data_IF_574892173232
#
_entry.id   IF_574892173232
#
_cell.length_a   1.000
_cell.length_b   1.000
_cell.length_c   1.000
_cell.angle_alpha   90.00
_cell.angle_beta   90.00
_cell.angle_gamma   90.00
#
_symmetry.space_group_name_H-M   'P 1'
#
loop_
_entity.id
_entity.type
_entity.pdbx_description
1 polymer ?
#
# COMPACT_ATOMS: atom_id res chain seq x y z
N UNK A 1 13.71 -16.29 -13.28
CA UNK A 1 14.04 -17.71 -12.20
C UNK A 1 13.36 -16.90 -11.15
N UNK A 2 12.48 -18.07 -10.86
CA UNK A 2 11.35 -18.16 -9.58
C UNK A 2 11.83 -17.56 -8.70
N UNK A 3 11.35 -16.54 -7.55
CA UNK A 3 11.92 -16.25 -6.47
C UNK A 3 10.73 -17.36 -5.55
N UNK A 4 11.22 -17.75 -4.44
CA UNK A 4 11.16 -18.45 -3.55
C UNK A 4 10.21 -17.45 -2.63
N UNK A 5 9.85 -16.49 -2.45
CA UNK A 5 9.16 -15.08 -1.75
C UNK A 5 7.73 -15.05 -2.84
N UNK A 6 7.77 -15.80 -3.93
CA UNK A 6 6.27 -16.09 -4.40
C UNK A 6 5.51 -17.25 -3.62
N UNK A 7 6.08 -18.26 -2.84
CA UNK A 7 5.65 -18.98 -1.85
C UNK A 7 5.07 -18.48 -0.76
N UNK A 8 3.99 -19.00 -0.60
CA UNK A 8 4.05 -19.58 1.07
C UNK A 8 4.13 -19.96 2.08
N UNK A 9 3.91 -20.24 2.65
CA UNK A 9 4.93 -21.24 4.02
C UNK A 9 4.24 -22.46 4.06
N UNK A 10 3.01 -22.61 3.99
CA UNK A 10 2.23 -24.32 3.23
C UNK A 10 2.86 -24.61 1.88
N UNK A 11 2.45 -23.67 0.88
CA UNK A 11 3.46 -23.92 -0.16
C UNK A 11 4.94 -24.98 -0.37
N UNK A 12 5.75 -23.47 0.06
CA UNK A 12 7.09 -24.25 0.42
C UNK A 12 7.31 -25.42 1.04
N UNK A 13 6.37 -25.94 2.15
CA UNK A 13 6.17 -27.27 3.28
C UNK A 13 5.79 -28.68 2.47
N UNK A 14 5.18 -27.81 1.06
CA UNK A 14 4.88 -29.06 -0.14
C UNK A 14 6.55 -29.23 -0.84
N UNK A 15 7.04 -28.11 -0.91
CA UNK A 15 8.28 -28.60 -1.83
C UNK A 15 9.34 -28.88 -1.12
N UNK A 16 10.13 -28.39 0.14
CA UNK A 16 11.10 -29.27 1.00
C UNK A 16 10.88 -30.32 1.91
N UNK A 17 11.78 -31.12 2.06
CA UNK A 17 11.76 -32.10 3.06
C UNK A 17 12.86 -32.07 3.76
N UNK A 18 12.15 -32.17 4.92
CA UNK A 18 11.48 -32.65 5.89
C UNK A 18 10.37 -31.16 5.97
N UNK A 19 9.27 -31.26 5.91
CA UNK A 19 8.15 -30.01 5.98
C UNK A 19 8.91 -28.63 6.69
N UNK A 20 9.25 -29.14 8.16
CA UNK A 20 9.20 -28.20 8.83
C UNK A 20 10.56 -27.07 9.00
N UNK A 21 11.49 -27.56 7.46
CA UNK A 21 12.55 -26.92 7.05
C UNK A 21 12.32 -25.32 6.41
N UNK A 22 10.90 -25.31 5.85
CA UNK A 22 9.73 -24.14 5.15
C UNK A 22 10.08 -22.96 6.38
N UNK A 23 9.74 -23.17 7.81
CA UNK A 23 9.80 -22.41 8.78
C UNK A 23 11.39 -22.05 8.87
N UNK A 24 12.53 -22.64 8.98
CA UNK A 24 13.60 -21.88 8.93
C UNK A 24 14.01 -21.46 7.81
N UNK A 25 13.46 -21.51 6.62
CA UNK A 25 13.91 -20.99 5.03
C UNK A 25 12.73 -19.10 5.32
N UNK A 26 11.67 -19.54 6.05
CA UNK A 26 11.26 -18.36 6.20
C UNK A 26 12.08 -17.43 7.08
N UNK A 27 12.55 -18.00 7.91
CA UNK A 27 13.32 -17.05 8.80
C UNK A 27 13.93 -16.63 9.17
N UNK A 28 15.58 -17.64 7.96
CA UNK A 28 16.01 -17.06 7.24
C UNK A 28 16.01 -15.59 6.56
N UNK A 29 14.95 -15.80 5.59
CA UNK A 29 15.00 -14.99 4.61
C UNK A 29 14.23 -13.68 5.42
N UNK A 30 12.91 -13.87 5.90
CA UNK A 30 11.96 -12.68 6.63
C UNK A 30 12.68 -12.26 7.96
N UNK A 31 13.19 -12.59 8.60
CA UNK A 31 13.74 -12.71 10.22
C UNK A 31 15.55 -12.22 10.22
N UNK A 32 16.26 -13.13 9.27
CA UNK A 32 17.75 -12.87 9.07
C UNK A 32 18.27 -11.98 7.97
N UNK A 33 17.21 -11.48 7.04
CA UNK A 33 17.40 -10.48 5.49
C UNK A 33 18.83 -11.75 4.98
N UNK A 34 19.20 -13.22 5.14
CA UNK A 34 19.95 -13.20 4.17
C UNK A 34 19.98 -12.91 2.31
N UNK A 35 20.45 -13.29 2.05
CA UNK A 35 21.05 -12.54 0.45
C UNK A 35 21.13 -13.72 -0.21
N UNK A 36 21.38 -14.94 0.40
CA UNK A 36 21.64 -16.63 -0.11
C UNK A 36 21.66 -17.36 0.34
N UNK A 37 20.66 -18.80 -0.24
CA UNK A 37 20.63 -19.65 0.16
C UNK A 37 22.65 -20.63 1.49
N UNK A 38 23.01 -20.23 0.83
CA UNK A 38 23.94 -20.85 1.30
C UNK A 38 24.87 -20.34 2.77
N UNK A 39 24.15 -18.84 3.32
CA UNK A 39 24.10 -18.29 5.07
C UNK A 39 23.30 -19.25 5.51
N UNK A 40 22.52 -20.09 5.26
CA UNK A 40 21.17 -20.78 6.38
C UNK A 40 21.91 -22.25 6.71
N UNK A 41 22.78 -21.81 7.58
CA UNK A 41 23.73 -22.65 8.71
C UNK A 41 22.88 -23.88 9.06
N UNK A 42 21.80 -23.88 8.95
CA UNK A 42 21.19 -24.82 10.22
C UNK A 42 20.37 -25.45 8.60
N UNK A 43 20.71 -25.51 7.50
CA UNK A 43 20.08 -26.52 6.51
C UNK A 43 20.93 -27.24 5.73
N UNK A 44 20.65 -28.45 5.73
CA UNK A 44 22.15 -29.58 4.54
C UNK A 44 22.21 -29.19 3.36
N UNK A 45 23.54 -29.17 3.57
CA UNK A 45 24.27 -28.61 1.99
C UNK A 45 23.23 -28.92 0.98
N UNK A 46 23.04 -30.09 0.49
CA UNK A 46 22.45 -30.75 -0.23
C UNK A 46 21.01 -29.48 -0.68
N UNK A 47 20.59 -29.58 0.08
CA UNK A 47 19.02 -28.55 0.22
C UNK A 47 19.44 -27.17 0.05
N UNK A 48 20.71 -26.56 0.24
CA UNK A 48 20.84 -25.14 -0.14
C UNK A 48 21.02 -25.06 -1.60
N UNK A 49 21.72 -25.95 -2.21
CA UNK A 49 22.28 -26.30 -3.59
C UNK A 49 21.30 -26.12 -4.51
N UNK A 50 20.04 -27.32 -4.52
CA UNK A 50 18.46 -27.45 -4.85
C UNK A 50 17.89 -25.84 -4.71
N UNK A 51 17.48 -25.51 -3.76
CA UNK A 51 17.49 -24.24 -3.88
C UNK A 51 17.95 -23.52 -4.45
N UNK A 52 18.87 -22.84 -4.37
CA UNK A 52 19.71 -22.28 -5.41
C UNK A 52 19.63 -22.31 -6.90
N UNK A 53 19.22 -23.70 -7.26
CA UNK A 53 19.39 -24.04 -8.35
C UNK A 53 17.39 -23.48 -9.48
N UNK A 54 16.74 -23.60 -8.54
CA UNK A 54 15.67 -23.54 -8.59
C UNK A 54 14.83 -22.19 -8.32
N UNK A 55 15.76 -21.19 -7.31
CA UNK A 55 15.00 -20.48 -6.69
C UNK A 55 16.26 -18.90 -6.60
N UNK A 56 15.70 -18.02 -6.84
CA UNK A 56 16.29 -16.76 -6.52
C UNK A 56 15.29 -16.04 -4.84
N UNK A 57 16.11 -15.29 -3.87
CA UNK A 57 15.78 -15.27 -2.67
C UNK A 57 15.06 -13.89 -2.91
N UNK A 58 15.52 -12.39 -2.90
CA UNK A 58 14.66 -11.27 -4.00
C UNK A 58 14.86 -11.29 -5.03
N UNK A 59 13.53 -11.04 -6.09
CA UNK A 59 13.64 -10.61 -7.40
C UNK A 59 13.84 -8.97 -7.64
N UNK A 60 14.45 -8.04 -6.82
CA UNK A 60 14.19 -6.70 -6.69
C UNK A 60 15.86 -6.44 -6.66
N UNK A 61 15.92 -5.41 -7.34
CA UNK A 61 17.42 -4.63 -7.18
C UNK A 61 17.36 -3.31 -7.00
N UNK A 62 17.29 -2.57 -5.97
CA UNK A 62 17.57 -0.90 -5.67
C UNK A 62 18.96 -0.29 -6.72
N UNK A 63 17.87 0.23 -7.47
CA UNK A 63 18.37 1.09 -8.64
C UNK A 63 19.26 2.49 -8.07
N UNK A 64 18.40 2.89 -7.28
CA UNK A 64 18.15 4.22 -6.50
C UNK A 64 17.37 4.38 -5.59
N UNK A 65 18.13 5.12 -4.49
CA UNK A 65 17.39 5.62 -3.26
C UNK A 65 17.40 7.51 -3.32
N UNK A 66 16.34 7.83 -3.16
CA UNK A 66 16.03 9.64 -3.16
C UNK A 66 15.49 9.82 -1.69
N UNK A 67 16.28 10.71 -0.69
CA UNK A 67 16.16 10.97 0.50
C UNK A 67 15.56 12.67 0.49
N UNK A 68 13.80 12.56 0.98
CA UNK A 68 13.83 14.05 1.56
C UNK A 68 14.07 14.56 2.64
N UNK A 69 13.94 15.39 3.10
CA UNK A 69 14.05 16.90 4.16
C UNK A 69 13.17 15.90 5.14
N UNK A 70 12.11 15.36 5.00
CA UNK A 70 11.19 15.10 6.20
C UNK A 70 11.65 13.16 6.54
N UNK A 71 12.77 12.84 6.00
CA UNK A 71 13.30 11.61 6.07
C UNK A 71 12.74 10.55 5.75
N UNK A 72 11.42 11.12 4.57
CA UNK A 72 10.75 9.98 3.87
C UNK A 72 11.78 9.43 2.56
N UNK A 73 11.69 7.75 2.11
CA UNK A 73 12.38 7.85 1.10
C UNK A 73 11.96 6.94 -0.13
N UNK A 74 12.34 7.81 -1.08
CA UNK A 74 11.70 6.81 -2.57
C UNK A 74 12.70 5.78 -2.99
N UNK A 75 12.08 4.76 -3.43
CA UNK A 75 13.39 3.44 -3.74
C UNK A 75 12.48 3.46 -5.45
N UNK A 76 13.85 3.45 -6.05
CA UNK A 76 13.48 3.14 -7.23
C UNK A 76 14.20 0.97 -7.66
N UNK A 77 13.21 0.38 -7.87
CA UNK A 77 14.04 -0.57 -8.45
C UNK A 77 14.01 -1.54 -9.24
N UNK A 78 14.13 -2.28 -9.86
CA UNK A 78 14.54 -3.36 -10.94
C UNK A 78 14.55 -4.22 -11.11
N UNK A 79 13.20 -4.81 -11.69
CA UNK A 79 12.42 -6.15 -11.50
C UNK A 79 13.23 -7.22 -12.60
N UNK A 80 13.28 -8.58 -12.29
CA UNK A 80 14.15 -9.22 -13.19
C UNK A 80 14.03 -9.31 -14.89
N UNK A 81 12.98 -8.37 -15.11
CA UNK A 81 12.53 -8.43 -16.97
C UNK A 81 12.76 -7.17 -17.30
N UNK A 82 13.74 -6.47 -16.47
CA UNK A 82 13.93 -4.94 -16.87
C UNK A 82 13.49 -3.87 -16.74
N UNK A 83 12.11 -3.66 -16.12
CA UNK A 83 11.37 -2.52 -16.20
C UNK A 83 11.30 -2.52 -14.36
N UNK A 84 10.92 -1.43 -14.05
CA UNK A 84 11.04 -0.67 -12.91
C UNK A 84 10.04 0.05 -12.21
N UNK A 85 9.86 -0.30 -10.75
CA UNK A 85 8.77 0.52 -9.78
C UNK A 85 9.36 1.23 -8.52
N UNK A 86 7.90 2.13 -8.23
CA UNK A 86 8.60 2.90 -6.80
C UNK A 86 8.03 2.26 -6.07
N UNK A 87 9.10 2.54 -4.55
CA UNK A 87 8.07 2.16 -3.27
C UNK A 87 8.61 3.29 -2.17
N UNK A 88 7.85 3.78 -1.22
CA UNK A 88 7.72 4.77 -0.45
C UNK A 88 7.75 3.95 1.18
N UNK A 89 9.39 4.70 1.52
CA UNK A 89 9.21 4.46 3.41
C UNK A 89 8.97 5.60 3.59
N UNK A 90 7.91 5.95 4.57
CA UNK A 90 7.60 6.99 5.34
C UNK A 90 7.73 6.90 6.92
N UNK A 91 8.62 7.91 7.73
CA UNK A 91 8.28 8.16 8.63
C UNK A 91 7.54 8.84 9.41
N UNK A 92 6.34 8.04 10.42
CA UNK A 92 5.03 8.68 10.63
C UNK A 92 5.44 9.73 11.92
N UNK A 93 6.15 8.65 13.10
CA UNK A 93 6.68 9.28 14.33
C UNK A 93 8.03 9.01 14.13
N UNK A 94 8.72 9.60 15.18
CA UNK A 94 10.31 10.03 15.31
C UNK A 94 10.07 9.17 16.79
N UNK A 95 11.49 8.44 17.06
CA UNK A 95 11.66 7.66 18.37
C UNK A 95 11.61 8.92 19.35
N UNK A 96 11.14 8.96 20.49
CA UNK A 96 11.45 9.78 21.71
C UNK A 96 11.86 8.89 22.78
N UNK A 97 12.92 9.20 23.76
CA UNK A 97 13.74 9.43 24.86
C UNK A 97 13.36 10.17 26.10
N UNK A 98 12.82 9.55 27.07
CA UNK A 98 13.14 10.20 28.28
C UNK A 98 14.88 10.89 28.79
N UNK A 99 15.47 11.54 30.04
CA UNK A 99 16.25 11.90 30.30
C UNK A 99 16.77 10.56 31.07
N UNK A 100 16.35 9.37 31.30
CA UNK A 100 17.41 8.80 31.82
C UNK A 100 17.57 7.16 30.46
N UNK A 101 17.08 7.90 29.14
CA UNK A 101 17.48 7.39 27.75
C UNK A 101 16.39 5.91 27.83
N UNK A 102 15.39 5.87 28.39
CA UNK A 102 14.32 5.12 28.02
C UNK A 102 13.19 5.35 26.96
N UNK A 103 12.93 4.51 26.13
CA UNK A 103 12.18 4.94 24.94
C UNK A 103 10.79 5.35 25.35
N UNK A 104 10.00 6.50 25.26
CA UNK A 104 8.91 6.40 25.71
C UNK A 104 7.81 6.57 24.52
N UNK A 105 8.27 6.66 23.30
CA UNK A 105 7.92 6.86 21.68
C UNK A 105 8.82 5.95 21.59
N UNK A 106 8.19 4.58 20.84
CA UNK A 106 8.46 3.64 19.43
C UNK A 106 8.37 4.75 17.76
N UNK A 107 9.66 5.18 17.28
CA UNK A 107 9.55 5.26 15.97
C UNK A 107 8.34 4.59 15.12
N UNK A 108 7.59 5.01 14.35
CA UNK A 108 6.84 4.44 13.21
C UNK A 108 6.69 4.69 11.81
N UNK A 109 6.61 3.85 11.12
CA UNK A 109 6.86 4.12 9.61
C UNK A 109 5.75 2.75 8.87
N UNK A 110 5.64 3.89 7.88
CA UNK A 110 4.68 3.50 6.79
C UNK A 110 5.28 2.89 5.57
N UNK A 111 5.39 1.99 4.80
CA UNK A 111 5.96 1.33 3.61
C UNK A 111 4.65 1.55 2.38
N UNK A 112 4.73 2.49 1.84
CA UNK A 112 3.82 2.51 0.30
C UNK A 112 4.67 1.35 -0.66
N UNK A 113 3.80 0.74 -1.24
CA UNK A 113 4.09 -0.59 -2.30
C UNK A 113 3.47 -0.58 -3.28
N UNK A 114 4.08 -0.81 -4.31
CA UNK A 114 3.57 -0.73 -5.90
C UNK A 114 2.85 -2.35 -5.87
N UNK A 115 1.69 -2.14 -6.74
CA UNK A 115 1.40 -3.68 -7.06
C UNK A 115 1.19 -4.09 -8.61
N UNK A 116 1.55 -2.99 -9.53
CA UNK A 116 1.56 -3.29 -10.86
C UNK A 116 3.05 -2.67 -11.61
N UNK A 117 3.36 -2.63 -12.53
CA UNK A 117 4.00 -2.02 -13.51
C UNK A 117 2.97 -1.10 -14.34
N UNK A 118 3.28 0.06 -13.75
CA UNK A 118 2.09 1.02 -14.47
C UNK A 118 1.14 0.87 -13.82
N UNK A 119 -0.31 1.53 -14.00
CA UNK A 119 -1.63 1.04 -14.29
C UNK A 119 -3.05 1.18 -14.96
N UNK A 120 -3.47 0.77 -15.10
CA UNK A 120 -4.76 0.59 -15.96
C UNK A 120 -5.91 2.03 -16.12
N UNK A 121 -5.70 2.55 -14.54
CA UNK A 121 -6.82 2.95 -14.34
C UNK A 121 -7.07 4.36 -14.66
N UNK A 122 -6.16 5.00 -15.51
CA UNK A 122 -6.44 6.40 -16.33
C UNK A 122 -6.49 7.58 -15.32
N UNK A 123 -5.98 7.51 -14.07
CA UNK A 123 -6.78 8.96 -13.43
C UNK A 123 -5.82 9.79 -13.73
N UNK A 124 -6.66 11.33 -14.10
CA UNK A 124 -5.94 11.86 -15.03
C UNK A 124 -4.61 13.07 -13.82
N UNK A 125 -5.12 12.73 -13.02
CA UNK A 125 -4.24 13.44 -11.82
C UNK A 125 -2.67 12.78 -11.27
N UNK A 126 -3.16 11.50 -12.04
CA UNK A 126 -1.70 10.73 -11.46
C UNK A 126 -0.65 10.22 -12.74
N UNK A 127 0.76 10.72 -11.73
CA UNK A 127 1.82 10.38 -13.43
C UNK A 127 2.16 9.23 -13.41
N UNK A 128 1.21 8.05 -12.53
CA UNK A 128 1.40 6.59 -13.35
C UNK A 128 0.74 6.03 -14.22
N UNK A 129 -0.26 6.92 -13.62
CA UNK A 129 -1.08 6.60 -15.26
C UNK A 129 -0.74 6.94 -16.82
N UNK A 130 -0.45 7.68 -17.06
CA UNK A 130 0.74 8.32 -17.78
C UNK A 130 1.64 7.15 -18.62
N UNK A 131 2.30 6.69 -17.77
CA UNK A 131 3.44 5.66 -18.13
C UNK A 131 2.31 4.28 -18.62
N UNK A 132 0.82 3.99 -18.97
CA UNK A 132 0.48 2.80 -19.04
C UNK A 132 0.29 2.09 -18.07
N UNK A 133 0.23 0.40 -18.49
CA UNK A 133 -0.11 -0.48 -17.81
C UNK A 133 0.71 -1.92 -18.51
N UNK A 134 1.85 -2.22 -18.25
CA UNK A 134 2.74 -3.40 -18.67
C UNK A 134 2.48 -4.51 -17.68
N UNK A 135 2.15 -4.90 -16.60
CA UNK A 135 1.97 -6.22 -16.25
C UNK A 135 1.46 -5.78 -14.48
N UNK A 136 0.71 -7.50 -14.08
CA UNK A 136 0.95 -7.72 -12.38
C UNK A 136 2.18 -7.99 -11.80
N UNK A 137 2.52 -7.83 -10.52
CA UNK A 137 3.44 -7.74 -9.82
C UNK A 137 3.16 -9.18 -9.44
N UNK A 138 4.13 -9.82 -9.01
CA UNK A 138 4.12 -11.49 -8.41
C UNK A 138 3.99 -10.94 -6.85
N UNK A 139 3.49 -12.24 -5.97
CA UNK A 139 3.76 -11.98 -4.85
C UNK A 139 4.78 -11.77 -3.79
N UNK A 140 5.92 -12.30 -4.61
CA UNK A 140 7.15 -12.17 -4.18
C UNK A 140 7.98 -10.45 -4.44
N UNK A 141 7.20 -9.93 -5.58
CA UNK A 141 7.50 -8.73 -6.20
C UNK A 141 7.20 -7.72 -5.08
N UNK A 142 6.14 -7.96 -4.83
CA UNK A 142 5.12 -6.99 -3.89
C UNK A 142 6.04 -7.08 -2.35
N UNK A 143 5.66 -8.30 -1.81
CA UNK A 143 6.76 -8.86 -0.56
C UNK A 143 8.07 -8.24 -0.25
N UNK A 144 9.10 -8.10 -1.30
CA UNK A 144 10.56 -8.07 -1.32
C UNK A 144 10.52 -6.27 -1.17
N UNK A 145 9.47 -6.02 -2.07
CA UNK A 145 9.77 -3.96 -1.60
C UNK A 145 9.85 -3.60 0.05
N UNK A 146 8.69 -4.71 0.60
CA UNK A 146 9.30 -4.52 2.49
C UNK A 146 10.36 -4.68 2.88
N UNK A 147 10.67 -5.83 2.47
CA UNK A 147 11.69 -6.74 2.98
C UNK A 147 13.41 -6.06 2.76
N UNK A 148 13.14 -5.74 1.33
CA UNK A 148 14.39 -5.04 1.21
C UNK A 148 14.57 -3.13 1.74
N UNK A 149 13.75 -2.24 2.13
CA UNK A 149 13.03 -1.34 2.24
C UNK A 149 13.64 -1.36 3.95
N UNK A 150 12.84 -2.58 4.29
CA UNK A 150 13.47 -2.96 5.70
C UNK A 150 14.96 -2.86 6.09
N UNK A 151 15.44 -3.99 5.16
CA UNK A 151 16.83 -4.29 5.84
C UNK A 151 18.07 -2.88 5.15
N UNK A 152 17.62 -1.96 3.96
CA UNK A 152 18.40 -0.99 3.62
C UNK A 152 18.46 -0.15 4.78
N UNK A 153 17.25 0.25 5.33
CA UNK A 153 17.06 1.03 6.91
C UNK A 153 17.22 0.36 8.18
N UNK A 154 18.02 -0.46 8.35
CA UNK A 154 18.54 -1.65 9.22
C UNK A 154 17.29 -1.58 10.17
N UNK A 155 15.87 -1.65 9.75
CA UNK A 155 14.53 -2.03 10.54
C UNK A 155 14.40 -3.65 10.90
N UNK A 156 14.68 -3.67 11.97
CA UNK A 156 14.66 -4.80 12.97
C UNK A 156 13.45 -5.39 11.96
N UNK A 157 13.22 -6.91 11.94
CA UNK A 157 12.65 -8.19 11.60
C UNK A 157 11.28 -7.64 12.62
N UNK A 158 11.05 -8.02 13.78
CA UNK A 158 9.96 -7.39 14.70
C UNK A 158 9.82 -6.40 14.61
N UNK A 159 10.39 -4.90 14.45
CA UNK A 159 9.90 -3.68 14.42
C UNK A 159 8.67 -3.75 13.39
N UNK A 160 7.68 -3.09 14.09
CA UNK A 160 5.84 -2.53 13.47
C UNK A 160 6.35 -1.70 12.24
N UNK A 161 5.58 -1.85 10.95
CA UNK A 161 5.52 -1.13 9.96
C UNK A 161 4.06 -1.02 9.27
N UNK A 162 3.23 -0.67 9.27
CA UNK A 162 2.24 -0.42 8.27
C UNK A 162 2.20 -0.69 6.75
N UNK A 163 2.04 -1.47 6.11
CA UNK A 163 1.99 -1.15 4.61
C UNK A 163 0.78 -0.87 3.91
N UNK A 164 0.71 0.29 2.85
CA UNK A 164 0.01 0.46 2.19
C UNK A 164 0.17 0.58 0.69
N UNK A 165 -0.62 -0.02 -0.05
CA UNK A 165 -0.64 -0.39 -1.50
C UNK A 165 -1.54 0.46 -2.09
N UNK A 166 -0.41 1.45 -1.93
CA UNK A 166 -0.82 2.95 -2.94
C UNK A 166 0.62 3.25 -3.73
N UNK A 167 1.33 2.83 -3.97
CA UNK A 167 2.03 3.03 -4.77
C UNK A 167 1.71 2.55 -6.80
N UNK A 168 2.66 2.10 -7.20
CA UNK A 168 2.19 2.14 -8.74
C UNK A 168 1.03 1.11 -8.82
N UNK A 169 0.17 1.20 -9.80
CA UNK A 169 -1.10 0.20 -10.03
C UNK A 169 -1.84 0.14 -9.26
N UNK A 170 -3.43 -0.55 -9.52
CA UNK A 170 -4.59 -1.15 -9.09
C UNK A 170 -4.57 -2.17 -8.20
N UNK A 171 -4.33 -2.06 -6.86
CA UNK A 171 -4.00 -3.57 -6.19
C UNK A 171 -5.22 -4.41 -6.53
N UNK A 172 -6.75 -4.00 -6.70
CA UNK A 172 -8.05 -4.61 -6.75
C UNK A 172 -7.46 -5.80 -8.14
N UNK A 173 -6.84 -5.37 -9.57
CA UNK A 173 -6.70 -5.47 -10.42
C UNK A 173 -5.11 -6.26 -10.61
N UNK A 174 -4.65 -6.77 -9.14
CA UNK A 174 -3.88 -8.17 -9.36
C UNK A 174 -4.30 -8.51 -8.08
N UNK A 175 -5.66 -9.28 -7.68
CA UNK A 175 -5.74 -9.23 -6.57
C UNK A 175 -5.70 -10.86 -5.75
N UNK A 176 -5.39 -11.91 -6.76
CA UNK A 176 -4.55 -12.73 -6.29
C UNK A 176 -2.94 -12.74 -5.96
N UNK A 177 -2.38 -12.10 -6.28
CA UNK A 177 -1.06 -12.14 -6.01
C UNK A 177 -0.95 -10.76 -5.00
N UNK A 178 -1.60 -10.27 -4.68
CA UNK A 178 -2.06 -9.25 -3.22
C UNK A 178 -2.15 -9.93 -2.28
N UNK A 179 -3.45 -10.79 -2.60
CA UNK A 179 -4.18 -11.31 -1.61
C UNK A 179 -3.12 -12.47 -0.65
N UNK A 180 -1.93 -13.15 -1.35
CA UNK A 180 -0.81 -14.29 -1.29
C UNK A 180 0.21 -13.38 -0.66
N UNK A 181 0.79 -12.10 -0.89
CA UNK A 181 1.64 -11.27 -0.68
C UNK A 181 1.17 -11.04 1.02
N UNK A 182 -0.11 -10.69 0.64
CA UNK A 182 -0.78 -10.27 2.51
C UNK A 182 -0.81 -11.52 2.94
N UNK A 183 -0.64 -12.61 3.09
CA UNK A 183 -0.65 -13.94 3.62
C UNK A 183 0.99 -14.10 4.18
N UNK A 184 1.88 -14.16 3.38
CA UNK A 184 3.13 -14.05 3.44
C UNK A 184 3.59 -13.16 4.26
N UNK A 185 3.50 -11.98 4.29
CA UNK A 185 3.50 -10.63 4.96
C UNK A 185 3.00 -10.53 6.40
N UNK A 186 2.05 -11.76 6.92
CA UNK A 186 1.29 -11.56 7.65
C UNK A 186 1.79 -12.83 8.82
N UNK A 187 2.45 -13.90 8.06
CA UNK A 187 3.00 -14.85 8.66
C UNK A 187 3.88 -14.91 9.91
N UNK A 188 3.83 -15.61 10.80
CA UNK A 188 4.76 -15.24 12.11
C UNK A 188 5.78 -15.45 12.01
N UNK A 189 6.37 -16.90 11.00
CA UNK A 189 7.59 -16.42 10.53
C UNK A 189 7.70 -16.38 9.56
N UNK A 190 7.17 -15.08 8.60
CA UNK A 190 6.88 -14.27 8.03
C UNK A 190 8.03 -12.95 8.48
N UNK A 191 7.51 -11.87 7.89
CA UNK A 191 7.72 -10.71 8.01
C UNK A 191 6.65 -10.13 9.80
N UNK A 192 5.55 -11.01 9.80
CA UNK A 192 4.85 -10.90 11.29
C UNK A 192 4.34 -9.73 11.15
N UNK A 193 3.61 -9.17 9.92
CA UNK A 193 2.99 -7.65 9.53
C UNK A 193 1.71 -8.10 9.86
N UNK A 194 1.18 -7.65 11.30
CA UNK A 194 -0.50 -7.74 11.15
C UNK A 194 -1.41 -7.21 10.15
N UNK A 195 -2.30 -7.86 9.87
CA UNK A 195 -3.11 -7.37 8.26
C UNK A 195 -4.01 -6.52 8.69
N UNK A 196 -4.28 -5.93 10.16
CA UNK A 196 -4.33 -4.42 10.58
C UNK A 196 -3.81 -3.47 10.49
N UNK A 197 -2.68 -3.81 9.94
CA UNK A 197 -1.51 -2.81 9.60
C UNK A 197 -1.40 -2.51 7.83
N UNK A 198 -1.96 -2.86 7.20
CA UNK A 198 -2.00 -3.52 5.84
C UNK A 198 -3.17 -2.93 5.21
N UNK A 199 -3.24 -1.93 4.38
CA UNK A 199 -4.67 -1.07 3.63
C UNK A 199 -4.39 -1.15 2.29
N UNK A 200 -5.46 -1.49 1.63
CA UNK A 200 -5.11 -1.83 0.37
C UNK A 200 -6.35 -0.65 0.24
N UNK A 201 -6.12 0.12 -0.88
CA UNK A 201 -6.63 1.12 -2.05
C UNK A 201 -6.82 1.00 -3.21
N UNK A 202 -8.07 1.10 -3.55
CA UNK A 202 -8.59 1.13 -4.44
C UNK A 202 -9.35 2.01 -5.51
N UNK A 203 -9.07 2.36 -6.69
CA UNK A 203 -10.44 2.96 -7.02
C UNK A 203 -11.57 3.03 -7.60
N UNK A 204 -11.88 1.39 -6.96
CA UNK A 204 -13.47 1.54 -7.15
C UNK A 204 -13.91 0.24 -7.78
N UNK A 205 -13.03 -0.85 -8.05
CA UNK A 205 -13.71 -1.79 -8.66
C UNK A 205 -14.88 -2.60 -8.08
N UNK A 206 -15.75 -2.33 -8.00
CA UNK A 206 -16.97 -2.72 -7.14
C UNK A 206 -17.21 -4.44 -6.77
N UNK A 207 -16.74 -4.97 -7.89
CA UNK A 207 -16.74 -6.66 -7.94
C UNK A 207 -15.79 -7.04 -6.87
N UNK A 208 -14.32 -6.44 -7.54
CA UNK A 208 -13.06 -7.00 -6.30
C UNK A 208 -13.18 -6.88 -4.86
N UNK A 209 -14.48 -5.46 -4.79
CA UNK A 209 -14.19 -5.09 -2.95
C UNK A 209 -15.26 -5.79 -2.41
N UNK A 210 -16.10 -6.59 -3.42
CA UNK A 210 -16.90 -7.44 -2.41
C UNK A 210 -15.93 -9.29 -2.33
N UNK A 211 -15.20 -9.21 -3.24
CA UNK A 211 -14.71 -10.58 -3.78
C UNK A 211 -12.99 -10.43 -2.70
N UNK A 212 -12.52 -9.29 -2.02
CA UNK A 212 -11.74 -9.04 -1.05
C UNK A 212 -12.48 -9.12 0.06
N UNK A 213 -13.94 -8.73 0.25
CA UNK A 213 -14.17 -8.65 1.57
C UNK A 213 -15.11 -10.55 1.80
N UNK A 214 -15.26 -10.78 0.58
CA UNK A 214 -15.22 -12.18 0.90
C UNK A 214 -13.92 -13.48 1.45
N UNK A 215 -12.67 -13.15 1.09
CA UNK A 215 -11.75 -13.64 1.52
C UNK A 215 -11.39 -13.08 2.98
N UNK A 216 -12.62 -12.30 3.30
CA UNK A 216 -12.21 -12.10 4.88
C UNK A 216 -10.56 -11.87 5.80
N UNK A 217 -9.64 -11.18 5.00
CA UNK A 217 -8.63 -11.33 5.50
C UNK A 217 -7.90 -10.25 6.73
N UNK A 218 -9.08 -9.61 7.05
CA UNK A 218 -9.25 -8.75 7.78
C UNK A 218 -8.61 -7.36 8.00
N UNK A 219 -8.00 -7.22 6.50
CA UNK A 219 -6.83 -5.82 6.19
C UNK A 219 -8.15 -4.70 6.29
N UNK A 220 -7.23 -3.62 5.82
CA UNK A 220 -8.27 -1.83 6.13
C UNK A 220 -8.05 -1.15 4.34
N UNK A 221 -9.26 -1.03 3.91
CA UNK A 221 -9.88 -0.76 3.24
C UNK A 221 -10.03 0.43 2.81
N UNK A 222 -9.29 1.19 1.86
CA UNK A 222 -9.59 2.61 1.73
C UNK A 222 -9.43 2.68 -0.11
N UNK A 223 -10.40 3.93 -0.46
CA UNK A 223 -11.52 4.11 -1.05
C UNK A 223 -10.90 5.12 -2.04
N UNK A 224 -10.38 5.53 -3.05
CA UNK A 224 -9.80 6.61 -3.90
C UNK A 224 -11.29 7.02 -4.59
N UNK A 225 -11.96 8.28 -3.65
CA UNK A 225 -13.10 8.37 -4.30
C UNK A 225 -13.00 9.51 -5.29
N UNK A 226 -12.46 10.71 -4.54
CA UNK A 226 -11.86 12.18 -5.04
C UNK A 226 -13.07 13.07 -5.72
N UNK A 227 -14.38 12.37 -5.90
CA UNK A 227 -15.02 13.28 -6.42
C UNK A 227 -16.60 12.85 -5.70
N UNK A 228 -18.19 13.53 -5.48
CA UNK A 228 -19.23 13.16 -4.98
C UNK A 228 -20.28 12.79 -6.37
N UNK A 229 -19.72 13.13 -7.31
CA UNK A 229 -20.86 12.95 -8.12
C UNK A 229 -20.35 12.10 -9.60
N UNK A 230 -20.99 11.52 -10.36
CA UNK A 230 -20.26 10.81 -11.39
C UNK A 230 -19.71 11.49 -12.82
N UNK A 231 -20.08 12.70 -12.68
CA UNK A 231 -19.62 13.56 -14.24
C UNK A 231 -18.33 13.64 -13.30
N UNK A 232 -18.21 14.21 -12.13
CA UNK A 232 -16.57 14.84 -11.66
C UNK A 232 -15.83 13.90 -11.76
N UNK A 233 -15.89 12.65 -11.68
CA UNK A 233 -15.15 11.21 -11.54
C UNK A 233 -15.04 10.92 -12.42
N UNK A 234 -15.89 10.24 -13.41
CA UNK A 234 -15.20 10.07 -14.64
C UNK A 234 -14.60 10.83 -15.45
N UNK A 235 -14.22 12.12 -15.29
CA UNK A 235 -13.21 13.20 -15.62
C UNK A 235 -12.05 12.91 -15.35
N UNK A 236 -11.74 13.01 -13.97
CA UNK A 236 -10.65 12.73 -12.92
C UNK A 236 -10.21 11.24 -12.73
N UNK A 237 -11.06 10.04 -13.20
CA UNK A 237 -11.02 8.42 -13.01
C UNK A 237 -11.82 7.98 -14.06
N UNK A 238 -11.46 7.68 -15.26
CA UNK A 238 -12.30 7.15 -16.05
C UNK A 238 -13.01 5.73 -16.02
N UNK A 239 -12.43 4.89 -14.67
CA UNK A 239 -12.55 3.97 -14.22
C UNK A 239 -13.78 3.85 -14.08
N UNK A 240 -14.77 5.12 -13.35
CA UNK A 240 -16.20 5.68 -12.59
C UNK A 240 -16.85 5.20 -14.03
N UNK A 241 -17.18 5.20 -15.12
CA UNK A 241 -17.99 4.74 -16.28
C UNK A 241 -18.29 3.53 -16.14
N UNK A 242 -17.02 2.32 -15.64
CA UNK A 242 -17.53 0.96 -15.47
C UNK A 242 -18.16 0.77 -13.93
N UNK A 243 -17.16 1.43 -13.28
CA UNK A 243 -17.85 1.45 -11.72
C UNK A 243 -18.31 2.64 -11.35
N UNK A 244 -19.90 2.88 -11.53
CA UNK A 244 -19.84 4.02 -11.24
C UNK A 244 -19.86 4.47 -9.26
N UNK A 245 -20.00 5.39 -8.48
CA UNK A 245 -19.98 5.74 -7.10
C UNK A 245 -21.23 5.07 -6.58
N UNK A 246 -22.03 5.18 -6.96
CA UNK A 246 -23.55 3.65 -6.52
C UNK A 246 -23.38 2.97 -5.92
N UNK A 247 -22.42 1.66 -7.01
CA UNK A 247 -21.82 0.65 -7.31
C UNK A 247 -20.81 0.60 -5.98
N UNK A 248 -19.71 1.16 -5.93
CA UNK A 248 -19.00 1.32 -4.90
C UNK A 248 -19.35 1.04 -3.81
N UNK A 249 -20.23 2.18 -3.29
CA UNK A 249 -20.40 2.63 -1.77
C UNK A 249 -21.60 1.04 -1.58
N UNK A 250 -22.44 0.64 -2.53
CA UNK A 250 -23.29 -0.64 -2.04
C UNK A 250 -22.43 -2.00 -2.01
N UNK A 251 -20.70 -2.12 -2.72
CA UNK A 251 -20.28 -2.72 -2.80
C UNK A 251 -19.35 -2.73 -0.94
N UNK A 252 -19.06 -1.06 -0.63
CA UNK A 252 -17.92 -0.77 0.48
C UNK A 252 -19.29 -1.14 2.36
N UNK A 253 -20.70 -0.97 1.15
CA UNK A 253 -21.62 -1.74 2.35
C UNK A 253 -21.46 -2.80 3.01
N UNK A 254 -21.38 -3.12 1.96
CA UNK A 254 -21.33 -5.09 2.22
C UNK A 254 -19.97 -6.10 2.82
N UNK A 255 -19.21 -4.65 2.56
CA UNK A 255 -17.06 -5.24 2.93
C UNK A 255 -16.94 -5.26 4.57
N UNK A 256 -16.88 -6.70 4.93
CA UNK A 256 -16.76 -7.00 6.30
C UNK A 256 -16.17 -6.23 7.75
N UNK A 257 -16.80 -4.91 8.32
CA UNK A 257 -16.01 -4.34 8.73
C UNK A 257 -16.34 -4.28 10.32
N UNK A 258 -15.15 -4.86 11.28
CA UNK A 258 -15.17 -5.11 12.73
C UNK A 258 -15.72 -3.72 13.61
N UNK A 259 -16.42 -3.72 14.15
CA UNK A 259 -16.78 -2.65 15.20
C UNK A 259 -16.44 -1.96 15.26
N UNK A 260 -14.79 -1.90 15.89
CA UNK A 260 -13.78 -0.90 15.31
C UNK A 260 -12.66 -0.18 14.26
N UNK A 261 -13.46 -0.94 13.07
CA UNK A 261 -12.55 -0.46 11.71
C UNK A 261 -13.30 0.53 11.28
N UNK A 262 -12.91 0.99 10.37
CA UNK A 262 -13.81 2.50 9.45
C UNK A 262 -13.18 1.98 8.39
N UNK A 263 -13.76 2.11 7.33
CA UNK A 263 -13.43 2.05 5.15
C UNK A 263 -13.15 3.75 5.28
N UNK A 264 -11.97 3.73 4.72
CA UNK A 264 -11.24 4.81 4.56
C UNK A 264 -11.41 5.32 3.50
N UNK A 265 -11.73 6.52 3.10
CA UNK A 265 -12.09 7.31 1.93
C UNK A 265 -11.53 8.21 1.63
N UNK A 266 -10.27 8.18 0.54
CA UNK A 266 -9.37 9.00 -0.12
C UNK A 266 -10.21 10.26 -0.64
N UNK A 267 -9.85 11.89 -0.33
CA UNK A 267 -10.06 12.57 -1.27
C UNK A 267 -9.52 13.61 -1.50
N UNK A 268 -9.20 13.43 -2.81
CA UNK A 268 -7.67 14.44 -3.98
C UNK A 268 -8.71 15.57 -3.61
N UNK A 269 -8.43 16.94 -3.33
CA UNK A 269 -8.99 18.16 -3.05
C UNK A 269 -8.13 19.04 -4.00
N UNK A 270 -9.03 19.65 -5.12
CA UNK A 270 -8.57 20.41 -6.12
C UNK A 270 -9.21 21.46 -6.50
N UNK A 271 -8.36 22.33 -6.30
CA UNK A 271 -8.85 24.48 -6.33
C UNK A 271 -9.88 24.61 -7.36
N UNK A 272 -11.05 25.43 -7.14
CA UNK A 272 -11.89 25.11 -7.51
C UNK A 272 -13.03 24.54 -8.18
N UNK A 273 -12.57 22.94 -8.36
CA UNK A 273 -13.43 21.71 -8.49
C UNK A 273 -14.28 20.89 -7.57
N UNK A 274 -13.67 20.58 -6.87
CA UNK A 274 -14.10 19.98 -5.63
C UNK A 274 -13.79 20.52 -4.01
N UNK A 275 -13.44 21.34 -3.72
CA UNK A 275 -12.95 22.05 -2.80
C UNK A 275 -14.17 23.26 -1.87
N UNK A 276 -15.41 23.03 -2.63
CA UNK A 276 -16.45 23.85 -2.36
C UNK A 276 -17.12 23.07 -1.10
N UNK A 277 -18.25 23.55 -0.53
CA UNK A 277 -18.82 22.91 0.71
C UNK A 277 -20.04 22.25 0.04
N UNK A 278 -20.25 22.69 -1.24
CA UNK A 278 -21.90 21.65 -1.83
C UNK A 278 -20.97 19.77 -1.93
N UNK A 279 -19.70 20.44 -2.09
CA UNK A 279 -19.10 18.64 -2.30
C UNK A 279 -19.06 17.85 -1.16
N UNK A 280 -18.67 18.79 0.21
CA UNK A 280 -18.68 18.24 1.49
C UNK A 280 -19.87 17.96 2.15
N UNK A 281 -21.03 18.60 1.44
CA UNK A 281 -22.39 18.28 2.00
C UNK A 281 -22.97 17.24 0.80
N UNK A 282 -22.75 16.92 0.02
CA UNK A 282 -23.02 15.89 -0.82
C UNK A 282 -22.21 14.40 -0.48
N UNK A 283 -20.93 14.73 0.20
CA UNK A 283 -20.16 13.20 0.38
C UNK A 283 -20.87 13.12 1.88
N UNK A 284 -20.98 13.79 3.06
CA UNK A 284 -22.00 13.63 4.26
C UNK A 284 -23.07 12.79 3.66
N UNK A 285 -23.97 12.80 2.62
CA UNK A 285 -25.25 12.09 2.47
C UNK A 285 -25.02 10.67 2.03
N UNK A 286 -23.42 10.96 1.02
CA UNK A 286 -22.85 9.64 0.11
C UNK A 286 -22.48 8.88 1.20
N UNK A 287 -21.99 9.07 2.50
CA UNK A 287 -21.54 8.36 3.47
C UNK A 287 -22.19 7.76 4.67
N UNK A 288 -23.41 8.41 4.58
CA UNK A 288 -24.33 8.12 5.77
C UNK A 288 -24.53 6.39 5.89
N UNK A 289 -24.83 5.90 6.86
CA UNK A 289 -25.11 4.75 7.10
C UNK A 289 -23.49 3.92 7.23
N UNK A 290 -22.02 4.60 6.79
CA UNK A 290 -20.97 3.45 6.70
C UNK A 290 -19.97 4.19 7.86
N UNK A 291 -19.72 3.33 8.19
CA UNK A 291 -18.31 3.22 9.38
C UNK A 291 -17.20 4.02 8.41
N UNK A 292 -17.04 5.59 8.29
CA UNK A 292 -15.91 5.99 6.94
C UNK A 292 -15.19 6.45 8.12
N UNK A 293 -13.74 7.30 7.64
CA UNK A 293 -13.53 7.99 7.70
C UNK A 293 -12.72 8.74 6.39
N UNK A 294 -13.11 9.95 6.16
CA UNK A 294 -12.26 10.99 5.26
C UNK A 294 -10.86 11.30 5.17
N UNK A 295 -9.77 11.53 4.68
CA UNK A 295 -8.45 11.68 4.60
C UNK A 295 -8.67 12.85 3.33
N UNK A 296 -8.35 14.02 3.57
CA UNK A 296 -8.64 14.90 2.50
C UNK A 296 -6.87 15.07 2.14
N UNK A 297 -7.31 15.09 0.68
CA UNK A 297 -5.23 15.20 0.22
C UNK A 297 -4.93 16.15 -0.03
N UNK A 298 -4.26 16.91 -0.45
CA UNK A 298 -3.83 18.14 -1.07
C UNK A 298 -3.63 17.97 -2.91
N UNK A 299 -4.10 18.35 -3.76
CA UNK A 299 -3.95 18.15 -5.04
C UNK A 299 -2.32 19.01 -5.26
N UNK A 300 -0.91 18.34 -5.66
CA UNK A 300 0.04 18.63 -5.91
C UNK A 300 0.66 18.87 -7.11
N UNK A 301 0.76 20.37 -7.75
CA UNK A 301 0.51 20.62 -9.35
C UNK A 301 1.93 20.37 -9.21
N UNK A 302 2.14 19.32 -10.44
CA UNK A 302 3.07 19.12 -11.58
C UNK A 302 3.34 19.53 -13.03
N UNK A 303 4.43 19.60 -13.79
CA UNK A 303 4.93 20.39 -15.34
C UNK A 303 3.47 19.70 -15.81
N UNK A 304 2.91 20.46 -16.82
CA UNK A 304 1.81 19.89 -17.58
C UNK A 304 0.10 19.54 -16.91
N UNK A 305 -0.07 19.92 -15.70
CA UNK A 305 -1.00 19.73 -15.43
C UNK A 305 -1.97 20.97 -15.33
N UNK A 306 -3.72 21.17 -15.80
CA UNK A 306 -4.03 22.06 -15.86
C UNK A 306 -4.78 22.21 -14.07
N UNK A 307 -5.00 21.07 -12.78
CA UNK A 307 -5.29 21.30 -12.05
C UNK A 307 -4.47 21.92 -11.00
N UNK A 308 -4.90 22.69 -9.93
CA UNK A 308 -4.42 23.52 -9.05
C UNK A 308 -4.56 22.95 -7.37
N UNK A 309 -3.33 23.20 -6.69
CA UNK A 309 -3.50 23.33 -4.96
C UNK A 309 -4.46 23.74 -4.66
N UNK A 310 -5.28 23.17 -4.05
CA UNK A 310 -6.14 24.38 -2.87
C UNK A 310 -5.97 24.97 -1.58
N UNK A 311 -6.91 25.94 -1.56
CA UNK A 311 -5.98 26.51 -0.09
C UNK A 311 -6.06 26.08 0.76
N UNK A 312 -5.46 26.39 1.85
CA UNK A 312 -5.30 25.81 3.21
C UNK A 312 -6.64 26.00 4.11
N UNK A 313 -7.45 26.95 4.08
CA UNK A 313 -8.80 27.60 4.07
C UNK A 313 -9.93 27.02 3.87
N UNK A 314 -9.89 26.63 2.81
CA UNK A 314 -10.96 25.94 1.96
C UNK A 314 -10.92 24.21 2.19
N UNK A 315 -9.25 23.70 2.62
CA UNK A 315 -9.54 22.23 2.82
C UNK A 315 -10.23 22.40 4.88
N UNK A 316 -9.73 22.98 5.37
CA UNK A 316 -9.88 23.36 6.74
C UNK A 316 -11.55 23.63 7.31
N UNK A 317 -12.04 24.42 6.42
CA UNK A 317 -13.89 24.40 6.53
C UNK A 317 -14.39 23.38 5.50
N UNK A 318 -13.78 22.35 4.27
CA UNK A 318 -14.39 21.14 4.16
C UNK A 318 -14.13 19.82 5.32
N UNK A 319 -12.99 20.00 6.30
CA UNK A 319 -12.53 19.34 7.00
C UNK A 319 -13.49 19.19 7.80
N UNK A 320 -13.86 20.77 8.56
CA UNK A 320 -14.79 20.80 10.04
C UNK A 320 -16.20 20.68 9.50
N UNK A 321 -16.78 20.85 8.32
CA UNK A 321 -17.82 20.65 7.81
C UNK A 321 -18.01 19.13 8.12
N UNK A 322 -17.36 18.28 7.67
CA UNK A 322 -17.33 16.59 7.74
C UNK A 322 -17.39 16.36 9.33
N UNK A 323 -16.56 16.82 10.05
CA UNK A 323 -16.42 16.52 11.67
C UNK A 323 -17.42 17.15 12.00
N UNK A 324 -18.30 18.21 11.64
CA UNK A 324 -19.38 18.53 12.39
C UNK A 324 -20.56 17.84 12.48
N UNK A 325 -20.82 16.88 11.24
CA UNK A 325 -21.91 15.99 10.58
C UNK A 325 -21.28 14.52 10.79
N UNK A 326 -20.16 14.75 11.90
CA UNK A 326 -19.93 12.83 12.38
C UNK A 326 -19.27 12.26 11.58
N UNK A 327 -18.89 13.07 10.49
CA UNK A 327 -17.69 12.02 9.69
C UNK A 327 -16.15 12.47 10.19
N UNK A 328 -15.26 11.61 10.29
CA UNK A 328 -14.07 11.61 10.87
C UNK A 328 -13.43 12.00 9.80
N UNK A 329 -12.84 13.16 10.00
CA UNK A 329 -12.05 14.09 8.46
C UNK A 329 -10.84 14.18 9.02
N UNK A 330 -9.23 13.97 8.57
CA UNK A 330 -8.42 14.50 8.81
C UNK A 330 -7.74 15.03 7.28
N UNK A 331 -6.80 16.28 7.60
CA UNK A 331 -6.12 16.60 5.89
C UNK A 331 -4.95 15.77 6.41
N UNK A 332 -4.56 14.87 5.23
CA UNK A 332 -3.16 14.18 5.26
C UNK A 332 -2.54 15.53 4.66
N UNK A 333 -1.46 15.57 5.32
CA UNK A 333 -0.06 16.42 4.93
C UNK A 333 0.73 15.38 3.86
N UNK A 334 1.30 16.10 2.75
CA UNK A 334 2.03 15.47 1.91
C UNK A 334 3.70 15.44 2.57
N UNK A 335 4.01 14.24 2.57
CA UNK A 335 5.44 13.68 2.46
C UNK A 335 6.21 13.52 1.75
N UNK A 336 7.40 13.83 1.32
CA UNK A 336 8.11 13.33 0.07
C UNK A 336 8.21 14.21 -0.72
N UNK A 337 7.88 15.56 -0.82
CA UNK A 337 7.25 16.21 -1.88
C UNK A 337 8.52 16.79 -2.55
N UNK A 338 9.58 16.98 -2.43
CA UNK A 338 11.08 17.81 -2.85
C UNK A 338 11.51 16.28 -3.80
N UNK A 339 11.20 15.03 -3.46
CA UNK A 339 11.48 13.62 -4.49
C UNK A 339 10.71 13.20 -5.24
N UNK A 340 9.50 13.78 -5.37
CA UNK A 340 8.35 13.36 -6.23
C UNK A 340 7.56 12.04 -5.58
N UNK A 341 7.74 11.96 -4.31
CA UNK A 341 7.53 10.61 -3.74
C UNK A 341 5.59 10.38 -3.35
#
# INVERSE_FOLDING_TARGET
MKTIMDLTKEELQNIVKPPFRAKQIYNWIYQKYVNSFHDMQNLPKSLREELSKEFIISPLEIVNVEESKDGSKKYLFRLQDGHTIESVLLPMKKEQRDEEGNIVQSAKYSICVSSQVGCKMGCSFCLTAKGGFIRNLTPGEIVAQVLEIKKDNNIEANKRVNVVYMGMGEPLDNLENLIKAIKIMNDLDGLSISMRRQTVSTSGLSHQIKRLGEENLGVLLAISLHAVDDKLREELMPINKAYNIESIIKAVREFPIDQRKRVMFEYLVIKDLNDDIKSAKKLVKLLHGIKAKVNLIYFNPYPGTQYQRPTKESMERFKEYLNNHGIICTIRESKGLDISA
#
